data_IF_691332559577
#
_entry.id   IF_691332559577
#
_cell.length_a   1.000
_cell.length_b   1.000
_cell.length_c   1.000
_cell.angle_alpha   90.00
_cell.angle_beta   90.00
_cell.angle_gamma   90.00
#
_symmetry.space_group_name_H-M   'P 1'
#
loop_
_entity.id
_entity.type
_entity.pdbx_description
1 polymer ?
#
# COMPACT_ATOMS: atom_id res chain seq x y z
N UNK A 1 -7.92 3.25 -15.15
CA UNK A 1 -6.97 3.38 -14.40
C UNK A 1 -5.52 2.78 -15.73
N UNK A 2 -4.96 1.72 -14.89
CA UNK A 2 -3.73 1.30 -15.39
C UNK A 2 -3.60 0.94 -16.77
N UNK A 3 -5.00 0.34 -17.07
CA UNK A 3 -5.39 0.56 -18.97
C UNK A 3 -4.97 1.65 -19.54
N UNK A 4 -5.72 2.11 -19.58
CA UNK A 4 -5.74 3.84 -20.10
C UNK A 4 -3.67 4.52 -20.17
N UNK A 5 -3.43 4.36 -18.74
CA UNK A 5 -1.69 4.71 -18.91
C UNK A 5 -1.46 3.08 -19.85
N UNK A 6 -1.51 2.47 -20.45
CA UNK A 6 -1.02 1.82 -20.98
C UNK A 6 -0.71 1.60 -22.44
N UNK A 7 -2.56 1.94 -22.55
CA UNK A 7 -3.10 2.79 -23.82
C UNK A 7 -1.84 3.79 -24.07
N UNK A 8 -1.55 4.95 -23.41
CA UNK A 8 -1.49 6.12 -23.50
C UNK A 8 0.25 5.75 -23.96
N UNK A 9 0.68 4.92 -23.37
CA UNK A 9 2.22 4.65 -23.74
C UNK A 9 2.27 4.12 -25.04
N UNK A 10 1.39 3.07 -25.25
CA UNK A 10 1.14 2.57 -26.92
C UNK A 10 1.26 3.59 -27.60
N UNK A 11 -0.25 4.36 -27.67
CA UNK A 11 -0.42 5.63 -28.38
C UNK A 11 1.22 6.73 -28.51
N UNK A 12 1.63 6.69 -27.69
CA UNK A 12 3.05 7.42 -27.68
C UNK A 12 4.24 6.41 -28.55
N UNK A 13 3.93 5.51 -29.09
CA UNK A 13 4.63 4.52 -29.84
C UNK A 13 6.45 4.09 -28.69
N UNK A 14 5.56 4.11 -27.92
CA UNK A 14 6.63 3.00 -26.49
C UNK A 14 6.61 1.62 -27.31
N UNK A 15 8.28 1.07 -27.23
CA UNK A 15 8.57 0.00 -28.33
C UNK A 15 8.25 -1.36 -27.63
N UNK A 16 8.16 -1.02 -26.49
CA UNK A 16 7.88 -2.34 -25.42
C UNK A 16 7.71 -1.80 -24.17
N UNK A 17 6.64 -2.47 -23.02
CA UNK A 17 5.80 -1.92 -22.15
C UNK A 17 5.74 -3.40 -21.25
N UNK A 18 6.20 -3.21 -19.89
CA UNK A 18 6.16 -4.04 -18.99
C UNK A 18 5.31 -4.08 -17.79
N UNK A 19 4.22 -4.52 -16.82
CA UNK A 19 3.42 -4.04 -16.51
C UNK A 19 2.88 -4.87 -15.31
N UNK A 20 3.53 -4.88 -14.11
CA UNK A 20 3.55 -5.34 -12.91
C UNK A 20 2.23 -5.06 -12.32
N UNK A 21 1.39 -5.88 -12.03
CA UNK A 21 0.00 -5.27 -11.57
C UNK A 21 0.26 -6.06 -9.80
N UNK A 22 -0.08 -5.01 -8.68
CA UNK A 22 -0.09 -5.71 -7.63
C UNK A 22 -1.32 -5.39 -6.95
N UNK A 23 -2.09 -6.79 -6.86
CA UNK A 23 -3.34 -7.39 -6.42
C UNK A 23 -3.08 -7.22 -4.78
N UNK A 24 -4.25 -6.59 -4.00
CA UNK A 24 -4.16 -7.00 -2.48
C UNK A 24 -5.56 -7.69 -2.69
N UNK A 25 -6.54 -7.36 -3.19
CA UNK A 25 -7.94 -8.99 -3.30
C UNK A 25 -8.32 -8.42 -4.60
N UNK A 26 -9.85 -9.07 -3.96
CA UNK A 26 -10.58 -8.94 -5.47
C UNK A 26 -10.83 -9.59 -6.39
N UNK A 27 -12.11 -9.77 -7.19
CA UNK A 27 -12.07 -10.45 -8.49
C UNK A 27 -11.69 -9.93 -9.37
N UNK A 28 -10.78 -9.64 -10.28
CA UNK A 28 -10.80 -8.91 -11.46
C UNK A 28 -11.77 -8.67 -12.46
N UNK A 29 -12.19 -7.88 -13.10
CA UNK A 29 -13.27 -8.29 -13.93
C UNK A 29 -13.27 -8.87 -15.20
N UNK A 30 -13.32 -9.79 -15.72
CA UNK A 30 -13.17 -10.48 -17.08
C UNK A 30 -13.04 -9.55 -17.95
N UNK A 31 -13.66 -8.47 -18.30
CA UNK A 31 -13.72 -7.67 -19.28
C UNK A 31 -12.87 -6.92 -19.79
N UNK A 32 -11.64 -6.37 -18.20
CA UNK A 32 -10.55 -5.70 -18.19
C UNK A 32 -9.43 -6.78 -18.56
N UNK A 33 -9.30 -8.10 -17.83
CA UNK A 33 -8.63 -8.95 -18.75
C UNK A 33 -8.30 -9.63 -19.74
N UNK A 34 -10.15 -9.62 -20.23
CA UNK A 34 -9.99 -9.73 -22.18
C UNK A 34 -9.02 -8.22 -22.58
N UNK A 35 -9.75 -7.28 -22.34
CA UNK A 35 -8.66 -5.67 -22.52
C UNK A 35 -7.49 -6.23 -22.52
N UNK A 36 -6.56 -6.84 -21.49
CA UNK A 36 -5.29 -6.98 -21.58
C UNK A 36 -4.83 -7.76 -22.27
N UNK A 37 -5.38 -8.98 -22.40
CA UNK A 37 -5.13 -10.20 -23.10
C UNK A 37 -5.24 -9.82 -25.27
N UNK A 38 -6.09 -8.92 -25.36
CA UNK A 38 -6.14 -8.03 -26.30
C UNK A 38 -5.01 -7.36 -27.00
N UNK A 39 -4.15 -6.85 -26.29
CA UNK A 39 -3.10 -6.10 -26.33
C UNK A 39 -1.68 -7.54 -27.05
N UNK A 40 -1.55 -7.16 -28.16
CA UNK A 40 -0.39 -8.23 -28.89
C UNK A 40 1.08 -8.73 -27.89
N UNK A 41 1.38 -9.25 -27.86
CA UNK A 41 1.95 -9.92 -27.05
C UNK A 41 3.73 -9.77 -27.13
N UNK A 42 3.56 -9.16 -28.01
CA UNK A 42 5.33 -8.89 -28.99
C UNK A 42 5.62 -8.25 -27.90
N UNK A 43 4.95 -6.80 -27.86
CA UNK A 43 5.96 -5.50 -26.96
C UNK A 43 5.26 -5.15 -25.80
N UNK A 44 4.23 -6.28 -25.27
CA UNK A 44 4.05 -6.26 -23.89
C UNK A 44 4.05 -7.26 -23.06
N UNK A 45 4.33 -7.33 -22.05
CA UNK A 45 4.31 -8.29 -20.76
C UNK A 45 3.63 -7.75 -19.27
N UNK A 46 3.08 -8.64 -19.24
CA UNK A 46 2.05 -8.62 -17.49
C UNK A 46 1.94 -9.52 -16.69
N UNK A 47 2.10 -9.14 -15.31
CA UNK A 47 2.28 -10.23 -14.20
C UNK A 47 1.67 -9.53 -13.12
N UNK A 48 1.32 -10.62 -12.36
CA UNK A 48 0.67 -10.31 -11.09
C UNK A 48 0.71 -11.16 -10.15
N UNK A 49 0.54 -11.44 -8.48
CA UNK A 49 0.61 -11.85 -7.62
C UNK A 49 -0.88 -12.86 -7.47
N UNK A 50 -0.58 -13.84 -6.70
CA UNK A 50 -2.11 -14.40 -6.80
C UNK A 50 -2.11 -14.71 -4.96
N UNK A 51 -3.10 -14.44 -4.43
CA UNK A 51 -3.20 -14.73 -2.84
C UNK A 51 -3.91 -16.13 -2.80
N UNK A 52 -2.69 -16.87 -1.28
CA UNK A 52 -3.01 -18.14 -1.03
C UNK A 52 -3.26 -18.33 0.33
N UNK A 53 -3.86 -19.35 1.11
CA UNK A 53 -3.88 -19.68 2.84
C UNK A 53 -3.99 -20.94 2.96
N UNK A 54 -2.71 -20.68 4.05
CA UNK A 54 -2.14 -22.16 4.98
C UNK A 54 -3.37 -22.38 6.28
N UNK A 55 -3.77 -22.88 6.89
CA UNK A 55 -3.91 -23.59 8.26
C UNK A 55 -4.74 -22.43 8.75
N UNK A 56 -4.71 -22.25 9.95
CA UNK A 56 -5.20 -21.32 10.68
C UNK A 56 -5.59 -19.56 9.67
N UNK A 57 -5.56 -19.68 8.70
CA UNK A 57 -5.62 -18.48 7.98
C UNK A 57 -4.65 -17.66 7.23
N UNK A 58 -2.95 -18.27 7.34
CA UNK A 58 -2.07 -17.83 6.99
C UNK A 58 -1.76 -16.81 5.22
N UNK A 59 -1.56 -16.22 4.81
CA UNK A 59 -1.28 -15.63 3.82
C UNK A 59 -0.25 -16.14 2.81
N UNK A 60 0.18 -16.30 1.72
CA UNK A 60 1.24 -16.17 0.95
C UNK A 60 1.07 -16.25 -0.38
N UNK A 61 2.01 -15.49 -1.22
CA UNK A 61 2.01 -14.97 -2.36
C UNK A 61 2.68 -15.68 -3.38
N UNK A 62 2.24 -16.16 -4.44
CA UNK A 62 2.95 -16.59 -5.97
C UNK A 62 2.48 -15.56 -6.89
N UNK A 63 3.50 -16.33 -8.25
CA UNK A 63 2.90 -15.47 -9.08
C UNK A 63 1.51 -15.72 -10.17
N UNK A 64 0.99 -15.03 -10.66
CA UNK A 64 -0.56 -15.84 -11.14
C UNK A 64 0.20 -15.83 -12.54
N UNK A 65 -0.84 -17.19 -12.98
CA UNK A 65 -0.59 -17.65 -14.26
C UNK A 65 -1.57 -16.99 -15.13
N UNK A 66 -2.53 -16.56 -14.68
CA UNK A 66 -3.67 -15.68 -15.26
C UNK A 66 -3.66 -14.42 -16.55
N UNK A 67 -2.01 -13.85 -16.16
CA UNK A 67 -2.32 -12.64 -17.00
C UNK A 67 -0.81 -13.08 -18.07
N UNK A 68 -0.25 -13.93 -17.79
CA UNK A 68 0.80 -13.94 -19.03
C UNK A 68 0.96 -15.56 -19.18
N UNK A 69 2.16 -16.37 -19.73
CA UNK A 69 2.47 -17.46 -19.80
C UNK A 69 4.07 -17.22 -19.20
N UNK A 70 4.21 -17.99 -18.33
CA UNK A 70 5.42 -17.40 -17.64
C UNK A 70 6.01 -18.83 -17.55
N UNK A 71 6.23 -19.82 -18.88
CA UNK A 71 6.38 -20.70 -19.04
C UNK A 71 8.22 -20.70 -18.98
N UNK A 72 8.63 -19.42 -19.29
CA UNK A 72 10.36 -19.37 -19.76
C UNK A 72 10.99 -18.95 -17.87
N UNK A 73 9.79 -18.89 -17.09
CA UNK A 73 10.17 -18.49 -16.05
C UNK A 73 9.65 -19.51 -14.68
N UNK A 74 9.72 -20.57 -14.66
CA UNK A 74 9.70 -21.52 -14.14
C UNK A 74 10.11 -21.83 -12.87
N UNK A 75 11.48 -21.96 -12.75
CA UNK A 75 11.86 -21.50 -11.44
C UNK A 75 11.66 -20.57 -10.54
N UNK A 76 11.23 -19.30 -11.14
CA UNK A 76 10.58 -18.36 -10.31
C UNK A 76 9.83 -18.88 -9.75
N UNK A 77 8.65 -19.75 -10.83
CA UNK A 77 7.60 -19.65 -10.11
C UNK A 77 7.69 -20.66 -8.90
N UNK A 78 8.02 -21.58 -9.25
CA UNK A 78 8.35 -22.76 -8.08
C UNK A 78 8.95 -22.54 -7.24
N UNK A 79 10.31 -21.40 -7.13
CA UNK A 79 10.62 -21.07 -6.05
C UNK A 79 9.92 -20.07 -5.03
N UNK A 80 9.15 -19.25 -5.93
CA UNK A 80 7.95 -18.21 -4.77
C UNK A 80 6.54 -19.20 -3.88
N UNK A 81 6.71 -20.52 -4.88
CA UNK A 81 5.60 -21.23 -4.39
C UNK A 81 6.36 -22.30 -2.90
N UNK A 82 7.77 -22.63 -3.21
CA UNK A 82 8.23 -23.26 -2.00
C UNK A 82 8.63 -21.97 -0.62
N UNK A 83 9.28 -21.32 -1.09
CA UNK A 83 9.27 -20.29 -0.16
C UNK A 83 8.17 -19.16 0.62
N UNK A 84 7.02 -19.52 0.58
CA UNK A 84 5.48 -19.11 0.59
C UNK A 84 6.10 -17.53 0.81
N UNK A 85 6.28 -16.59 0.39
CA UNK A 85 6.72 -15.25 0.38
C UNK A 85 5.61 -14.47 0.78
N UNK A 86 5.90 -13.97 2.12
CA UNK A 86 4.37 -12.35 2.11
C UNK A 86 4.58 -11.71 0.79
N UNK A 87 3.58 -10.63 0.98
CA UNK A 87 3.17 -10.00 0.23
C UNK A 87 4.08 -9.12 -0.54
N UNK A 88 4.72 -8.48 0.53
CA UNK A 88 5.99 -7.54 -0.18
C UNK A 88 7.16 -8.21 -0.36
N UNK A 89 7.53 -9.28 -0.07
CA UNK A 89 8.91 -10.47 -0.49
C UNK A 89 8.32 -10.50 -1.84
N UNK A 90 7.15 -10.99 -1.64
CA UNK A 90 6.74 -11.83 -3.20
C UNK A 90 6.69 -10.68 -4.17
N UNK A 91 6.53 -9.61 -3.82
CA UNK A 91 6.58 -8.25 -5.39
C UNK A 91 7.66 -7.83 -5.25
N UNK A 92 8.44 -7.89 -4.59
CA UNK A 92 10.15 -7.40 -4.72
C UNK A 92 10.63 -8.83 -5.55
N UNK A 93 10.32 -10.08 -5.50
CA UNK A 93 11.24 -11.02 -5.97
C UNK A 93 10.43 -10.92 -7.49
N UNK A 94 9.07 -10.78 -7.47
CA UNK A 94 8.60 -10.89 -8.92
C UNK A 94 8.67 -10.09 -9.76
N UNK A 95 8.58 -8.65 -9.54
CA UNK A 95 8.95 -7.60 -10.54
C UNK A 95 10.48 -7.12 -10.14
N UNK A 96 11.14 -7.39 -9.51
CA UNK A 96 12.78 -7.72 -9.73
C UNK A 96 13.46 -8.45 -10.48
N UNK A 97 12.94 -9.50 -10.58
CA UNK A 97 13.18 -10.63 -11.59
C UNK A 97 12.56 -10.50 -13.40
N UNK A 98 11.46 -10.22 -13.61
CA UNK A 98 10.78 -9.48 -15.05
C UNK A 98 11.76 -7.72 -15.47
N UNK A 99 11.64 -7.03 -14.28
CA UNK A 99 12.56 -5.77 -14.44
C UNK A 99 14.04 -5.94 -14.48
N UNK A 100 14.52 -6.56 -14.34
CA UNK A 100 15.97 -7.50 -14.60
C UNK A 100 16.59 -8.09 -15.87
N UNK A 101 15.19 -9.13 -16.00
CA UNK A 101 15.35 -9.25 -17.58
C UNK A 101 14.84 -8.58 -18.65
N UNK A 102 14.42 -7.18 -18.20
CA UNK A 102 13.38 -6.23 -19.49
C UNK A 102 15.21 -5.34 -19.99
N UNK A 103 15.98 -4.80 -18.27
CA UNK A 103 16.78 -4.27 -18.41
C UNK A 103 17.97 -5.32 -19.27
N UNK A 104 17.91 -6.12 -19.09
CA UNK A 104 18.96 -7.19 -20.08
C UNK A 104 18.94 -7.05 -21.22
N UNK A 105 17.72 -7.57 -21.99
CA UNK A 105 16.94 -7.18 -23.24
C UNK A 105 17.78 -5.52 -23.99
N UNK A 106 16.99 -4.92 -23.08
CA UNK A 106 17.16 -3.17 -23.53
C UNK A 106 18.91 -3.32 -23.20
N UNK A 107 19.72 -3.69 -22.68
CA UNK A 107 20.84 -3.41 -22.81
C UNK A 107 21.61 -4.06 -24.09
N UNK A 108 21.21 -5.64 -24.36
CA UNK A 108 21.45 -5.81 -25.95
C UNK A 108 21.03 -5.27 -26.95
N UNK A 109 19.95 -4.94 -27.36
CA UNK A 109 19.25 -3.98 -27.97
C UNK A 109 19.14 -2.28 -28.39
N UNK A 110 20.24 -2.01 -27.71
CA UNK A 110 20.89 -0.64 -26.90
C UNK A 110 19.63 0.23 -26.82
N UNK A 111 18.23 -0.45 -25.96
CA UNK A 111 17.26 0.16 -25.59
C UNK A 111 17.26 0.83 -24.56
N UNK A 112 16.39 1.98 -24.28
CA UNK A 112 16.42 2.42 -22.74
C UNK A 112 15.30 2.60 -22.29
N UNK A 113 15.34 2.41 -20.99
CA UNK A 113 14.26 2.25 -20.14
C UNK A 113 13.72 2.87 -19.22
N UNK A 114 12.50 3.36 -18.88
CA UNK A 114 11.69 4.55 -17.88
C UNK A 114 11.26 3.95 -16.77
N UNK A 115 11.35 3.38 -15.36
CA UNK A 115 10.95 2.59 -14.79
C UNK A 115 10.07 3.40 -13.81
N UNK A 116 8.61 3.40 -13.92
CA UNK A 116 7.46 3.75 -13.10
C UNK A 116 6.97 3.06 -11.59
N UNK A 117 7.09 3.53 -10.55
CA UNK A 117 6.94 2.58 -9.55
C UNK A 117 5.70 3.45 -8.69
N UNK A 118 4.58 2.47 -7.91
CA UNK A 118 3.69 2.73 -7.07
C UNK A 118 4.37 2.09 -5.98
N UNK A 119 4.86 2.77 -4.65
CA UNK A 119 5.25 2.08 -3.56
C UNK A 119 6.17 1.80 -3.55
N UNK A 120 7.47 1.88 -3.93
CA UNK A 120 9.14 1.83 -3.85
C UNK A 120 9.52 0.54 -3.34
N UNK A 121 9.25 -0.37 -4.20
CA UNK A 121 9.33 -1.82 -3.55
C UNK A 121 11.14 -2.23 -4.68
N UNK A 122 11.33 -1.83 -5.60
CA UNK A 122 12.72 -1.50 -6.63
C UNK A 122 13.36 -0.48 -6.51
N UNK A 123 12.48 0.45 -6.62
CA UNK A 123 13.66 1.52 -6.83
C UNK A 123 14.41 1.96 -5.78
N UNK A 124 13.73 2.39 -4.78
CA UNK A 124 15.19 2.19 -3.26
C UNK A 124 16.18 0.91 -3.31
N UNK A 125 15.88 -0.35 -3.34
CA UNK A 125 16.77 -1.32 -3.25
C UNK A 125 18.01 -1.17 -4.74
N UNK A 126 17.39 -0.81 -5.98
CA UNK A 126 18.30 -0.41 -6.96
C UNK A 126 19.49 0.71 -6.78
N UNK A 127 19.14 1.90 -6.45
CA UNK A 127 19.48 2.91 -5.80
C UNK A 127 20.99 2.44 -4.84
N UNK A 128 20.10 1.51 -3.41
CA UNK A 128 21.10 1.39 -2.46
C UNK A 128 22.31 0.32 -3.42
N UNK A 129 21.82 -0.70 -3.93
CA UNK A 129 22.53 -1.68 -4.59
C UNK A 129 24.01 -0.98 -5.39
N UNK A 130 23.34 0.06 -6.50
CA UNK A 130 24.51 1.12 -7.00
C UNK A 130 25.30 1.73 -6.29
N UNK A 131 24.70 2.45 -5.22
CA UNK A 131 25.77 3.35 -4.55
C UNK A 131 26.97 2.35 -4.00
N UNK A 132 26.49 1.27 -3.00
CA UNK A 132 27.38 -0.15 -2.40
C UNK A 132 28.23 -0.88 -3.19
N UNK A 133 28.24 -0.47 -4.97
CA UNK A 133 28.75 -1.02 -5.32
C UNK A 133 28.73 -2.70 -5.73
N UNK A 134 27.49 -3.64 -5.51
CA UNK A 134 27.40 -4.88 -5.76
C UNK A 134 27.67 -5.02 -7.32
N UNK A 135 27.96 -6.44 -7.09
CA UNK A 135 28.21 -6.58 -8.37
C UNK A 135 26.72 -7.56 -9.23
N UNK A 136 26.13 -7.25 -10.58
CA UNK A 136 25.67 -7.55 -11.08
C UNK A 136 24.45 -9.05 -10.74
N UNK A 137 26.40 -9.87 -10.70
CA UNK A 137 25.88 -11.10 -10.51
C UNK A 137 25.17 -11.53 -9.25
N UNK A 138 25.66 -10.60 -7.97
CA UNK A 138 25.17 -10.60 -6.53
C UNK A 138 23.66 -10.31 -6.89
N UNK A 139 22.97 -9.69 -7.45
CA UNK A 139 22.08 -8.96 -7.58
C UNK A 139 21.12 -10.05 -8.44
N UNK A 140 21.81 -10.48 -9.97
CA UNK A 140 20.76 -11.62 -10.66
C UNK A 140 20.60 -12.65 -9.72
N UNK A 141 21.58 -12.93 -8.55
CA UNK A 141 21.05 -14.23 -7.87
C UNK A 141 19.69 -13.71 -6.79
N UNK A 142 20.24 -13.04 -6.62
CA UNK A 142 19.24 -12.63 -5.36
C UNK A 142 17.95 -12.47 -6.02
N UNK A 143 17.37 -11.77 -7.27
CA UNK A 143 16.47 -11.96 -8.20
C UNK A 143 16.41 -13.07 -8.68
N UNK A 144 16.98 -14.51 -8.92
CA UNK A 144 16.96 -15.29 -9.67
C UNK A 144 16.95 -15.22 -11.01
N UNK A 145 17.98 -14.40 -11.98
CA UNK A 145 18.17 -14.02 -12.79
C UNK A 145 19.30 -14.55 -13.52
N UNK A 146 19.22 -15.67 -15.25
CA UNK A 146 20.45 -15.64 -15.72
C UNK A 146 21.89 -14.72 -15.45
N UNK A 147 23.32 -15.16 -14.87
CA UNK A 147 23.97 -14.40 -15.27
C UNK A 147 24.14 -14.50 -16.64
N UNK A 148 25.64 -13.14 -17.14
CA UNK A 148 25.53 -13.20 -17.81
C UNK A 148 27.21 -12.78 -17.95
N UNK A 149 28.31 -12.65 -18.78
CA UNK A 149 29.25 -12.14 -19.45
C UNK A 149 29.57 -10.85 -18.18
N UNK A 150 28.69 -9.67 -17.68
CA UNK A 150 28.48 -8.51 -17.43
C UNK A 150 28.65 -9.04 -15.88
N UNK A 151 28.40 -10.53 -15.31
CA UNK A 151 28.27 -10.61 -14.27
C UNK A 151 29.46 -9.64 -12.81
N UNK A 152 30.34 -9.73 -13.19
CA UNK A 152 31.43 -8.43 -12.70
C UNK A 152 31.74 -7.68 -12.74
N UNK A 153 30.33 -7.04 -13.48
CA UNK A 153 30.34 -5.51 -13.82
C UNK A 153 29.63 -5.08 -12.05
N UNK A 154 29.57 -3.65 -11.74
CA UNK A 154 29.26 -2.79 -10.84
C UNK A 154 27.82 -3.11 -11.51
N UNK A 155 26.56 -3.18 -10.72
CA UNK A 155 25.52 -3.22 -10.87
C UNK A 155 24.62 -2.21 -11.15
N UNK A 156 25.52 -1.04 -10.78
CA UNK A 156 25.19 0.55 -11.13
C UNK A 156 25.08 1.13 -12.74
N UNK A 157 26.49 0.75 -13.12
CA UNK A 157 26.76 1.11 -14.40
C UNK A 157 26.42 -0.50 -15.28
N UNK A 158 26.19 -1.25 -14.91
CA UNK A 158 25.12 -2.05 -15.54
C UNK A 158 23.81 -2.07 -15.72
N UNK A 159 23.08 -1.20 -15.17
CA UNK A 159 21.95 -0.72 -15.32
C UNK A 159 21.38 0.60 -16.00
N UNK A 160 23.07 1.59 -15.49
CA UNK A 160 23.10 2.97 -16.65
C UNK A 160 22.76 2.60 -17.72
N UNK A 161 23.52 1.65 -18.70
CA UNK A 161 23.41 1.06 -19.95
C UNK A 161 21.89 1.25 -20.89
N UNK A 162 21.15 1.33 -19.73
CA UNK A 162 19.29 1.26 -20.25
C UNK A 162 18.39 1.94 -19.60
N UNK A 163 18.89 2.23 -18.03
CA UNK A 163 18.15 2.58 -17.27
C UNK A 163 18.29 4.44 -17.20
N UNK A 164 17.30 4.72 -17.54
CA UNK A 164 16.97 6.39 -17.71
C UNK A 164 17.37 7.20 -16.31
N UNK A 165 15.94 6.62 -15.72
CA UNK A 165 15.61 7.18 -14.20
C UNK A 165 14.43 6.49 -13.87
N UNK A 166 13.56 7.32 -12.42
CA UNK A 166 12.44 6.43 -11.91
C UNK A 166 11.38 7.35 -11.67
N UNK A 167 10.29 7.08 -11.66
CA UNK A 167 8.85 7.65 -11.19
C UNK A 167 8.68 7.35 -10.11
N UNK A 168 8.08 7.72 -9.24
CA UNK A 168 7.58 7.34 -8.06
C UNK A 168 5.64 8.19 -7.85
N UNK A 169 4.98 7.37 -8.15
CA UNK A 169 3.30 7.73 -7.72
C UNK A 169 2.90 7.86 -6.22
N UNK A 170 3.86 7.40 -4.94
CA UNK A 170 2.62 6.80 -3.68
C UNK A 170 3.94 7.81 -2.83
N UNK A 171 3.36 8.40 -1.80
CA UNK A 171 4.20 8.68 -0.56
C UNK A 171 5.29 7.63 -0.17
N UNK A 172 4.65 6.54 0.08
CA UNK A 172 5.13 5.08 0.77
C UNK A 172 6.74 5.47 -0.31
N UNK A 173 6.87 4.83 -1.41
CA UNK A 173 8.00 4.73 -2.16
C UNK A 173 8.59 6.28 -2.10
N UNK A 174 8.06 7.56 -2.47
CA UNK A 174 8.82 8.45 -2.19
C UNK A 174 9.40 8.62 -0.76
N UNK A 175 9.14 7.90 0.62
CA UNK A 175 9.49 8.31 1.66
C UNK A 175 10.73 7.19 1.57
N UNK A 176 10.72 5.85 1.20
CA UNK A 176 11.82 5.04 1.25
C UNK A 176 13.20 5.53 0.06
N UNK A 177 12.51 6.03 -1.13
CA UNK A 177 13.75 7.03 -1.64
C UNK A 177 14.36 8.08 -1.15
N UNK A 178 13.57 9.20 -0.08
CA UNK A 178 13.92 9.65 0.92
C UNK A 178 15.05 9.11 1.62
N UNK A 179 14.64 7.86 2.43
CA UNK A 179 15.85 7.27 3.39
C UNK A 179 17.10 6.86 2.72
N UNK A 180 16.73 6.38 1.45
CA UNK A 180 18.22 6.13 0.59
C UNK A 180 19.05 7.50 0.50
N UNK A 181 18.22 8.22 -0.14
CA UNK A 181 18.98 9.77 0.00
C UNK A 181 19.49 10.56 1.22
N UNK A 182 18.85 10.41 1.68
CA UNK A 182 19.33 10.97 3.43
C UNK A 182 20.25 9.97 3.95
N UNK A 183 20.55 8.32 4.01
CA UNK A 183 21.29 7.70 4.35
C UNK A 183 22.72 7.66 3.67
N UNK A 184 22.62 8.13 2.41
CA UNK A 184 23.62 8.62 1.64
C UNK A 184 24.56 9.62 0.72
N UNK A 185 23.77 10.82 0.90
CA UNK A 185 23.50 11.58 0.59
C UNK A 185 23.17 12.48 -0.81
N UNK A 186 23.10 10.54 -1.38
CA UNK A 186 22.53 10.94 -3.32
C UNK A 186 21.49 9.45 -3.65
N UNK A 187 21.13 9.75 -4.28
CA UNK A 187 20.40 8.72 -5.67
C UNK A 187 21.76 8.62 -6.35
N UNK A 188 21.54 7.03 -7.36
CA UNK A 188 22.54 7.20 -8.14
C UNK A 188 21.57 7.04 -9.51
N UNK A 189 20.59 7.36 -9.54
CA UNK A 189 19.76 8.13 -10.70
C UNK A 189 18.72 9.14 -10.03
N UNK A 190 18.48 10.11 -11.29
CA UNK A 190 17.18 11.28 -10.85
C UNK A 190 15.75 10.38 -10.48
N UNK A 191 15.39 10.56 -9.96
CA UNK A 191 13.95 10.02 -9.39
C UNK A 191 12.86 11.40 -9.36
N UNK A 192 11.94 11.13 -10.20
CA UNK A 192 11.21 12.00 -10.11
C UNK A 192 9.65 11.45 -9.39
N UNK A 193 9.06 11.94 -8.64
CA UNK A 193 7.74 12.20 -7.28
C UNK A 193 6.45 12.78 -7.75
N UNK A 194 5.38 12.14 -7.87
CA UNK A 194 4.50 13.04 -8.16
C UNK A 194 3.40 13.15 -6.69
N UNK A 195 4.27 12.13 -5.77
CA UNK A 195 3.64 11.70 -4.55
C UNK A 195 3.33 12.82 -3.50
N UNK A 196 3.52 14.00 -4.02
CA UNK A 196 4.07 15.01 -3.02
C UNK A 196 3.32 15.93 -4.29
N UNK A 197 2.99 16.30 -5.27
CA UNK A 197 2.19 17.24 -5.83
C UNK A 197 1.19 17.72 -5.28
N UNK A 198 0.59 18.63 -5.58
CA UNK A 198 -1.11 19.55 -4.92
C UNK A 198 -1.99 18.95 -6.02
N UNK A 199 -2.38 17.73 -6.66
CA UNK A 199 -3.12 16.85 -7.06
C UNK A 199 -3.18 15.29 -5.96
N UNK A 200 -1.98 15.05 -5.72
CA UNK A 200 -1.81 14.23 -5.13
C UNK A 200 -2.31 14.28 -4.17
N UNK A 201 -1.74 15.19 -3.02
CA UNK A 201 -1.53 15.90 -1.48
C UNK A 201 -2.78 15.99 -1.51
N UNK A 202 -3.89 17.05 -2.11
CA UNK A 202 -4.83 18.10 -1.75
C UNK A 202 -5.95 17.08 -2.22
N UNK A 203 -6.16 17.09 -4.06
CA UNK A 203 -7.05 16.93 -4.84
C UNK A 203 -7.83 15.30 -4.53
N UNK A 204 -6.72 14.40 -4.50
CA UNK A 204 -6.89 13.10 -4.23
C UNK A 204 -7.20 12.29 -2.82
N UNK A 205 -6.60 13.39 -1.96
CA UNK A 205 -6.24 12.88 -0.41
C UNK A 205 -8.20 13.26 -0.21
N UNK A 206 -8.78 13.94 -1.04
CA UNK A 206 -10.09 14.61 -0.21
C UNK A 206 -11.25 13.58 -0.82
N UNK A 207 -10.93 12.83 -2.15
CA UNK A 207 -11.53 11.81 -2.66
C UNK A 207 -11.46 10.25 -1.59
N UNK A 208 -10.20 10.14 -1.47
CA UNK A 208 -9.53 9.04 -0.71
C UNK A 208 -10.71 9.09 1.02
N UNK A 209 -10.67 10.31 1.19
CA UNK A 209 -10.74 10.47 2.50
C UNK A 209 -12.79 9.92 2.66
N UNK A 210 -13.33 10.54 1.06
CA UNK A 210 -14.63 10.12 0.64
C UNK A 210 -15.15 8.53 0.40
N UNK A 211 -14.22 7.88 0.34
CA UNK A 211 -14.44 6.55 -0.52
C UNK A 211 -13.86 5.90 0.98
N UNK A 212 -13.34 6.15 1.72
CA UNK A 212 -13.10 5.45 2.92
C UNK A 212 -14.52 5.66 4.05
N UNK A 213 -14.79 6.92 3.93
CA UNK A 213 -16.41 7.18 4.88
C UNK A 213 -17.62 6.47 3.87
N UNK A 214 -17.41 6.36 2.55
CA UNK A 214 -18.59 5.75 1.76
C UNK A 214 -17.96 4.30 2.21
N UNK A 215 -17.25 3.60 2.00
CA UNK A 215 -17.10 2.19 2.00
C UNK A 215 -17.42 1.60 4.16
N UNK A 216 -16.57 2.74 4.97
CA UNK A 216 -17.18 2.07 6.37
C UNK A 216 -18.54 2.04 6.49
N UNK A 217 -19.21 3.02 6.09
CA UNK A 217 -20.67 3.20 6.19
C UNK A 217 -21.69 2.19 5.72
N UNK A 218 -21.24 1.69 4.14
CA UNK A 218 -21.18 0.52 3.92
C UNK A 218 -21.56 -0.62 4.50
N UNK A 219 -20.14 -1.14 4.53
CA UNK A 219 -19.86 -2.08 5.70
C UNK A 219 -21.26 -2.21 7.29
N UNK A 220 -20.82 -1.05 7.81
CA UNK A 220 -21.71 -0.84 8.73
C UNK A 220 -23.14 -1.07 8.70
N UNK A 221 -23.50 -0.37 7.65
CA UNK A 221 -25.22 -0.69 7.48
C UNK A 221 -25.01 -1.71 6.77
N UNK A 222 -24.74 -2.75 6.54
CA UNK A 222 -24.82 -4.33 5.68
C UNK A 222 -24.92 -5.36 7.02
N UNK A 223 -24.13 -4.73 7.76
CA UNK A 223 -24.03 -5.46 9.84
C UNK A 223 -25.00 -4.68 10.23
N UNK A 224 -26.09 -3.95 10.04
CA UNK A 224 -27.23 -3.76 10.91
C UNK A 224 -26.63 -2.46 11.88
N UNK A 225 -25.23 -1.79 11.67
CA UNK A 225 -24.93 -0.50 12.11
C UNK A 225 -24.70 0.75 12.01
N UNK A 226 -24.92 1.36 12.69
CA UNK A 226 -25.14 3.48 12.12
C UNK A 226 -23.93 3.97 12.53
N UNK A 227 -22.68 4.48 11.77
CA UNK A 227 -22.03 5.01 11.55
C UNK A 227 -21.64 6.54 12.89
N UNK A 228 -22.86 7.30 13.19
CA UNK A 228 -23.23 8.61 13.49
C UNK A 228 -23.24 7.92 15.24
N UNK A 229 -23.55 6.80 15.82
CA UNK A 229 -23.78 6.58 16.59
C UNK A 229 -22.35 5.80 17.06
N UNK A 230 -21.17 5.42 16.58
CA UNK A 230 -20.25 5.54 17.06
C UNK A 230 -19.12 5.90 17.64
N UNK A 231 -18.44 5.84 19.02
CA UNK A 231 -17.36 6.69 19.88
C UNK A 231 -16.20 6.40 18.39
N UNK A 232 -15.28 7.19 18.13
CA UNK A 232 -14.83 7.43 17.09
C UNK A 232 -13.31 7.75 17.55
N UNK A 233 -12.38 7.41 16.77
CA UNK A 233 -11.13 7.96 16.70
C UNK A 233 -10.32 7.92 15.34
N UNK A 234 -9.64 8.49 14.80
CA UNK A 234 -8.87 8.91 13.83
C UNK A 234 -7.45 9.04 14.06
N UNK A 235 -6.36 8.52 13.63
CA UNK A 235 -5.31 8.13 13.86
C UNK A 235 -4.34 8.48 12.42
N UNK A 236 -3.48 9.69 12.78
CA UNK A 236 -3.15 10.30 12.10
C UNK A 236 -4.15 11.75 10.95
N UNK A 237 -4.91 12.15 12.46
CA UNK A 237 -5.69 13.03 12.10
C UNK A 237 -5.17 14.29 11.49
N UNK A 238 -3.56 14.93 11.38
CA UNK A 238 -3.18 15.60 10.85
C UNK A 238 -2.72 15.60 9.87
N UNK A 239 -2.27 14.78 8.55
CA UNK A 239 -2.19 13.78 7.43
C UNK A 239 -3.26 14.83 6.75
N UNK A 240 -2.85 14.58 5.45
CA UNK A 240 -3.76 14.96 4.55
C UNK A 240 -5.06 13.87 4.18
N UNK A 241 -5.33 12.51 4.09
CA UNK A 241 -6.74 12.54 4.37
C UNK A 241 -7.00 12.07 5.67
N UNK A 242 -6.11 12.47 6.66
CA UNK A 242 -7.00 12.57 8.18
C UNK A 242 -7.93 13.51 8.30
N UNK A 243 -7.00 14.94 8.14
CA UNK A 243 -8.04 16.13 7.99
C UNK A 243 -8.69 15.99 7.17
N UNK A 244 -9.23 15.67 5.78
CA UNK A 244 -10.50 15.68 5.21
C UNK A 244 -11.22 14.20 5.88
N UNK A 245 -10.95 13.27 6.69
CA UNK A 245 -11.85 12.48 7.18
C UNK A 245 -12.93 13.42 8.58
N UNK A 246 -11.95 13.63 9.23
CA UNK A 246 -12.15 14.47 10.12
C UNK A 246 -13.33 15.26 9.89
N UNK A 247 -13.00 16.90 8.88
CA UNK A 247 -13.95 17.70 7.94
C UNK A 247 -15.38 16.90 7.62
N UNK A 248 -15.12 15.30 6.98
CA UNK A 248 -16.15 14.78 6.59
C UNK A 248 -17.03 13.74 7.47
N UNK A 249 -16.59 13.57 9.42
CA UNK A 249 -17.25 13.15 9.80
C UNK A 249 -17.55 14.41 10.57
N UNK A 250 -17.07 15.46 10.71
CA UNK A 250 -17.49 16.86 11.77
C UNK A 250 -18.52 17.53 11.22
N UNK A 251 -18.70 17.46 9.79
CA UNK A 251 -19.38 18.11 8.92
C UNK A 251 -21.02 17.60 8.73
N UNK A 252 -21.21 16.30 9.15
CA UNK A 252 -22.53 16.01 9.01
C UNK A 252 -22.60 14.48 9.07
N UNK A 253 -21.86 13.31 9.86
CA UNK A 253 -22.05 12.23 9.96
C UNK A 253 -22.10 11.85 11.31
N UNK A 254 -22.09 12.52 12.30
CA UNK A 254 -22.04 12.24 13.51
C UNK A 254 -23.19 12.95 14.30
N UNK A 255 -23.78 11.83 15.04
CA UNK A 255 -25.53 12.36 16.27
C UNK A 255 -24.96 13.36 16.94
N UNK A 256 -26.22 14.39 16.87
CA UNK A 256 -26.09 15.18 18.02
C UNK A 256 -25.59 14.85 19.10
N UNK A 257 -26.12 13.83 19.82
CA UNK A 257 -25.76 13.42 20.87
C UNK A 257 -24.34 13.09 21.64
N UNK A 258 -23.77 12.74 19.66
CA UNK A 258 -22.16 11.93 19.76
C UNK A 258 -21.50 12.80 19.22
N UNK A 259 -21.24 14.15 19.10
CA UNK A 259 -20.49 14.78 18.04
C UNK A 259 -19.09 15.26 18.22
N UNK A 260 -18.49 14.33 18.87
CA UNK A 260 -16.71 14.13 19.39
C UNK A 260 -16.47 13.03 18.52
N UNK A 261 -15.12 13.63 17.71
CA UNK A 261 -14.10 12.83 17.20
C UNK A 261 -12.87 12.95 18.04
N UNK A 262 -12.29 12.00 17.91
CA UNK A 262 -11.04 12.18 19.01
C UNK A 262 -10.26 11.94 18.02
N UNK A 263 -9.25 13.09 17.64
CA UNK A 263 -8.38 13.44 16.22
C UNK A 263 -6.88 12.85 17.24
N UNK A 264 -6.12 12.12 16.68
CA UNK A 264 -4.75 11.88 16.94
C UNK A 264 -3.39 11.97 16.48
N UNK A 265 -2.59 12.55 16.31
CA UNK A 265 -1.79 12.51 15.35
C UNK A 265 -0.34 12.40 15.68
N UNK A 266 0.98 12.08 15.48
CA UNK A 266 2.40 12.07 15.80
C UNK A 266 3.24 13.16 15.92
N UNK A 267 2.87 13.73 14.88
CA UNK A 267 3.45 14.95 14.34
C UNK A 267 2.49 16.47 15.06
N UNK A 268 1.61 16.27 16.09
CA UNK A 268 1.57 17.23 17.00
C UNK A 268 2.11 18.45 17.47
N UNK A 269 2.13 19.36 17.80
CA UNK A 269 2.29 19.85 18.69
C UNK A 269 1.50 21.18 19.59
N UNK A 270 1.77 20.74 21.33
CA UNK A 270 1.09 21.41 21.45
C UNK A 270 0.77 22.67 21.99
N UNK A 271 1.62 23.49 21.35
CA UNK A 271 1.39 25.21 21.14
C UNK A 271 0.71 25.24 19.98
N UNK A 272 -0.02 24.73 18.48
CA UNK A 272 -0.68 25.13 17.61
C UNK A 272 -1.53 24.25 17.10
N UNK A 273 -1.74 23.67 18.04
CA UNK A 273 -2.94 22.58 17.35
C UNK A 273 -4.06 22.28 17.99
N UNK A 274 -5.02 23.22 18.18
CA UNK A 274 -5.84 22.81 19.00
C UNK A 274 -7.24 21.55 18.54
N UNK A 275 -7.06 20.70 18.98
CA UNK A 275 -7.97 19.80 19.21
C UNK A 275 -7.18 18.37 18.52
N UNK A 276 -5.92 18.71 18.61
CA UNK A 276 -5.06 16.50 18.44
C UNK A 276 -5.04 16.69 19.70
N UNK A 277 -4.91 15.28 19.94
CA UNK A 277 -3.89 14.83 20.97
C UNK A 277 -2.84 13.73 20.53
N UNK A 278 -2.12 13.10 21.49
CA UNK A 278 -1.14 12.28 21.40
C UNK A 278 -1.99 10.60 21.61
N UNK A 279 -1.60 9.54 21.44
CA UNK A 279 -2.81 8.23 21.62
C UNK A 279 -2.85 8.72 23.26
N UNK A 280 -1.28 8.48 23.95
CA UNK A 280 -1.17 8.06 24.72
C UNK A 280 -1.51 9.34 26.15
N UNK A 281 -2.28 10.45 25.68
CA UNK A 281 -3.02 11.72 26.35
C UNK A 281 -4.11 11.30 26.22
N UNK A 282 -4.96 10.49 25.86
CA UNK A 282 -6.44 10.04 26.19
C UNK A 282 -6.71 9.47 27.20
N UNK A 283 -7.41 10.04 27.64
CA UNK A 283 -8.22 9.82 29.34
C UNK A 283 -8.61 8.41 29.20
N UNK A 284 -8.28 7.57 29.64
CA UNK A 284 -8.63 6.08 30.06
C UNK A 284 -10.11 5.58 29.85
N UNK A 285 -10.99 6.43 30.51
CA UNK A 285 -12.41 6.04 30.89
C UNK A 285 -12.98 6.95 28.72
N UNK A 286 -12.64 7.76 28.44
CA UNK A 286 -12.77 8.06 27.12
C UNK A 286 -12.02 7.21 25.83
N UNK A 287 -10.72 6.35 26.02
CA UNK A 287 -10.27 5.34 25.55
C UNK A 287 -11.42 4.16 25.55
N UNK A 288 -11.19 3.64 26.47
CA UNK A 288 -12.18 2.52 26.74
C UNK A 288 -13.64 2.76 26.09
N UNK A 289 -14.01 3.77 25.60
CA UNK A 289 -15.34 4.16 25.24
C UNK A 289 -15.26 3.91 23.91
N UNK A 290 -14.18 3.62 22.85
CA UNK A 290 -14.08 4.27 21.45
C UNK A 290 -14.65 2.65 21.14
N UNK A 291 -15.28 2.97 19.88
CA UNK A 291 -15.19 1.57 19.09
C UNK A 291 -14.99 1.84 17.70
N UNK A 292 -14.79 2.62 16.94
CA UNK A 292 -14.56 2.80 15.40
C UNK A 292 -13.10 3.76 16.03
N UNK A 293 -11.95 2.82 15.30
CA UNK A 293 -10.64 3.31 14.62
C UNK A 293 -10.84 3.27 13.43
N UNK A 294 -10.25 4.66 12.99
CA UNK A 294 -9.67 4.71 11.60
C UNK A 294 -8.36 5.28 11.51
N UNK A 295 -7.59 4.47 10.88
CA UNK A 295 -5.84 4.38 10.41
C UNK A 295 -5.85 4.96 9.78
N UNK A 296 -4.70 5.97 9.63
CA UNK A 296 -4.39 6.82 8.48
C UNK A 296 -3.23 7.50 8.68
N UNK A 297 -2.35 6.95 9.87
CA UNK A 297 -0.85 7.54 10.47
C UNK A 297 0.34 6.99 9.65
N UNK A 298 -0.03 5.83 9.02
CA UNK A 298 0.92 5.14 8.13
C UNK A 298 2.25 4.47 8.79
N UNK A 299 1.78 4.21 10.24
CA UNK A 299 2.68 3.57 10.91
C UNK A 299 1.76 2.84 12.18
N UNK A 300 1.95 1.75 12.65
CA UNK A 300 1.27 1.22 14.07
C UNK A 300 1.24 1.69 15.33
N UNK A 301 0.45 2.67 16.04
CA UNK A 301 1.00 3.34 17.10
C UNK A 301 -0.38 2.70 18.29
N UNK A 302 -1.30 2.22 17.47
CA UNK A 302 -2.20 1.20 18.28
C UNK A 302 -1.11 -0.10 19.13
N UNK A 303 -0.28 -0.23 20.52
CA UNK A 303 0.64 -1.49 20.99
C UNK A 303 -0.22 -2.40 20.98
N UNK A 304 0.20 -3.56 21.80
CA UNK A 304 -0.41 -4.92 22.18
C UNK A 304 -1.25 -4.45 23.61
N UNK A 305 -0.56 -3.74 24.51
CA UNK A 305 -1.07 -3.25 25.84
C UNK A 305 -2.55 -2.07 25.83
N UNK A 306 -2.62 -1.44 24.34
CA UNK A 306 -3.46 -0.83 24.68
C UNK A 306 -4.60 -1.88 24.20
N UNK A 307 -4.44 -2.86 22.79
CA UNK A 307 -5.48 -3.52 22.34
C UNK A 307 -5.62 -4.25 23.55
N UNK A 308 -4.69 -4.96 24.41
CA UNK A 308 -5.33 -6.32 25.50
C UNK A 308 -6.34 -5.16 26.46
N UNK A 309 -5.71 -3.98 26.92
CA UNK A 309 -7.05 -2.96 27.75
C UNK A 309 -8.48 -2.89 26.90
N UNK A 310 -8.23 -2.67 25.93
CA UNK A 310 -9.44 -2.53 25.21
C UNK A 310 -10.73 -3.81 24.86
N UNK A 311 -10.00 -4.87 24.82
CA UNK A 311 -10.75 -6.29 24.63
C UNK A 311 -11.22 -6.38 25.70
N UNK A 312 -10.22 -6.23 27.16
CA UNK A 312 -10.45 -6.88 28.50
C UNK A 312 -11.43 -5.84 29.25
N UNK A 313 -11.02 -4.74 29.24
CA UNK A 313 -12.00 -3.39 30.01
C UNK A 313 -12.85 -2.13 29.05
N UNK A 314 -12.62 -2.31 27.82
CA UNK A 314 -13.71 -1.26 27.03
C UNK A 314 -14.90 -1.78 27.38
N UNK A 315 -16.12 -0.48 27.30
CA UNK A 315 -17.08 -0.48 27.27
C UNK A 315 -17.99 -1.22 26.64
N UNK A 316 -17.69 -1.27 25.25
CA UNK A 316 -18.21 -1.87 24.11
C UNK A 316 -18.16 -3.02 23.75
N UNK A 317 -18.97 -3.80 23.32
CA UNK A 317 -18.86 -5.54 22.87
C UNK A 317 -18.04 -5.61 21.41
N UNK A 318 -18.20 -4.55 20.68
CA UNK A 318 -17.97 -4.05 19.12
C UNK A 318 -16.53 -3.08 19.34
N UNK A 319 -15.28 -3.15 18.40
CA UNK A 319 -14.60 -3.15 18.15
C UNK A 319 -14.16 -2.86 16.69
N UNK A 320 -14.39 -1.78 16.42
CA UNK A 320 -14.38 -2.19 14.33
C UNK A 320 -12.62 -1.04 14.38
N UNK A 321 -11.99 -1.69 13.11
CA UNK A 321 -10.67 -1.43 12.46
C UNK A 321 -11.11 -1.17 11.15
N UNK A 322 -10.31 0.33 10.69
CA UNK A 322 -10.69 0.19 9.14
C UNK A 322 -9.27 0.97 8.53
N UNK A 323 -8.37 0.64 8.23
CA UNK A 323 -7.21 1.54 7.57
C UNK A 323 -7.88 2.04 5.72
N UNK A 324 -7.19 3.20 6.18
CA UNK A 324 -7.52 4.25 5.04
C UNK A 324 -6.45 4.92 4.06
N UNK A 325 -5.03 4.59 4.58
CA UNK A 325 -3.92 4.93 3.95
C UNK A 325 -2.20 4.29 3.23
N UNK A 326 -2.31 2.94 3.83
CA UNK A 326 -1.22 2.54 3.92
C UNK A 326 -1.43 0.44 3.62
N UNK A 327 -0.56 0.26 2.92
CA UNK A 327 -1.39 -1.21 2.58
C UNK A 327 -1.40 -2.39 3.47
N UNK A 328 -1.33 -2.05 4.87
CA UNK A 328 -1.48 -2.59 6.40
C UNK A 328 -0.86 -2.33 7.88
N UNK A 329 -0.06 -0.85 7.46
CA UNK A 329 0.79 -0.20 8.16
C UNK A 329 0.35 -0.20 9.68
N UNK A 330 -1.13 0.95 9.71
CA UNK A 330 -1.38 0.99 11.16
C UNK A 330 -2.15 0.38 11.76
N UNK A 331 -2.55 -1.24 11.80
CA UNK A 331 -2.96 -2.46 12.23
C UNK A 331 -1.77 -3.38 12.10
N UNK A 332 -0.39 -3.36 11.92
CA UNK A 332 0.27 -4.44 12.22
C UNK A 332 0.15 -4.93 13.32
N UNK A 333 0.49 -3.80 14.40
CA UNK A 333 0.50 -5.01 16.02
C UNK A 333 -0.55 -5.74 16.42
N UNK A 334 -1.97 -5.41 15.39
CA UNK A 334 -3.07 -5.83 15.96
C UNK A 334 -3.22 -6.83 15.19
N UNK A 335 -2.82 -6.71 14.12
CA UNK A 335 -3.04 -8.24 13.20
C UNK A 335 -1.77 -9.07 13.87
N UNK A 336 -0.29 -8.84 14.09
CA UNK A 336 0.34 -10.07 14.77
C UNK A 336 -0.33 -9.87 15.88
N UNK A 337 -0.61 -9.68 16.74
CA UNK A 337 -1.51 -9.72 18.29
C UNK A 337 -2.32 -10.43 18.01
N UNK A 338 -3.24 -10.84 17.12
CA UNK A 338 -4.29 -11.75 16.75
C UNK A 338 -4.01 -13.24 16.26
N UNK A 339 -3.06 -12.81 15.35
CA UNK A 339 -2.28 -14.31 14.63
C UNK A 339 -1.66 -14.81 15.66
N UNK A 340 -0.65 -13.73 16.64
CA UNK A 340 -0.24 -14.79 17.72
C UNK A 340 -1.20 -15.75 18.59
N UNK A 341 -2.15 -15.04 18.93
CA UNK A 341 -3.63 -15.91 19.79
C UNK A 341 -4.30 -16.79 19.15
N UNK A 342 -4.22 -16.30 17.60
CA UNK A 342 -4.32 -18.02 16.92
C UNK A 342 -3.78 -18.73 16.57
N UNK A 343 -2.05 -18.69 16.97
CA UNK A 343 -1.49 -19.62 16.83
C UNK A 343 -1.05 -20.54 18.55
N UNK A 344 -1.62 -19.84 19.50
CA UNK A 344 -1.69 -20.56 20.77
C UNK A 344 -2.57 -21.68 20.78
N UNK A 345 -2.22 -22.85 22.00
CA UNK A 345 -3.29 -24.18 22.11
C UNK A 345 -4.13 -23.64 22.97
N UNK A 346 -3.43 -22.87 24.51
CA UNK A 346 -4.69 -22.29 25.10
C UNK A 346 -3.96 -20.54 24.76
N UNK A 347 -4.90 -20.08 24.09
CA UNK A 347 -5.04 -18.36 24.16
C UNK A 347 -5.57 -17.46 25.37
N UNK A 348 -4.50 -16.51 25.95
CA UNK A 348 -4.74 -16.18 26.98
C UNK A 348 -4.32 -14.71 26.56
N UNK A 349 -5.02 -13.76 26.87
CA UNK A 349 -4.64 -12.16 27.00
C UNK A 349 -4.18 -11.79 28.27
N UNK A 350 -3.09 -11.04 28.75
CA UNK A 350 -2.61 -11.21 30.16
C UNK A 350 -2.52 -12.30 30.44
N UNK A 351 -3.75 -12.52 31.50
CA UNK A 351 -3.64 -13.72 32.57
C UNK A 351 -4.80 -14.32 32.23
N UNK A 352 -6.04 -13.91 31.73
CA UNK A 352 -7.19 -14.48 31.32
C UNK A 352 -7.34 -15.06 30.07
N UNK A 353 -7.40 -16.31 30.30
CA UNK A 353 -8.02 -17.65 29.13
C UNK A 353 -8.87 -16.84 28.51
N UNK A 354 -8.94 -17.14 27.27
CA UNK A 354 -9.89 -16.78 26.01
C UNK A 354 -10.28 -17.96 25.22
N UNK A 355 -11.69 -17.88 24.58
CA UNK A 355 -11.93 -18.54 23.17
C UNK A 355 -12.20 -17.65 21.72
N UNK A 356 -11.70 -17.91 21.07
CA UNK A 356 -11.60 -17.34 20.07
C UNK A 356 -11.93 -17.87 18.72
N UNK A 357 -12.53 -17.04 17.89
CA UNK A 357 -13.18 -17.95 17.02
C UNK A 357 -12.92 -16.65 15.73
N UNK A 358 -13.11 -16.70 14.71
CA UNK A 358 -12.96 -16.18 13.24
C UNK A 358 -14.22 -16.28 12.05
N UNK A 359 -14.90 -15.44 11.74
CA UNK A 359 -15.91 -15.29 10.46
C UNK A 359 -15.26 -14.40 9.59
N UNK A 360 -15.95 -14.51 8.30
CA UNK A 360 -16.08 -13.22 7.18
C UNK A 360 -16.75 -12.43 7.73
N UNK A 361 -17.18 -10.85 7.21
CA UNK A 361 -17.99 -9.70 6.75
C UNK A 361 -18.43 -10.30 5.33
N UNK A 362 -19.49 -10.52 4.96
CA UNK A 362 -20.00 -10.75 3.76
C UNK A 362 -21.33 -9.27 3.91
N UNK A 363 -21.18 -8.93 2.38
CA UNK A 363 -22.26 -7.92 2.40
C UNK A 363 -23.72 -8.49 2.09
N UNK A 364 -24.57 -8.32 2.42
CA UNK A 364 -25.67 -9.61 2.47
C UNK A 364 -26.60 -9.71 1.44
N UNK A 365 -26.51 -8.27 0.19
CA UNK A 365 -27.24 -8.01 -0.73
C UNK A 365 -26.23 -8.54 -2.12
N UNK A 366 -24.77 -8.38 -2.27
CA UNK A 366 -24.22 -8.93 -2.55
C UNK A 366 -23.24 -10.39 -2.92
N UNK A 367 -22.81 -10.71 -1.66
CA UNK A 367 -22.22 -11.35 -1.31
C UNK A 367 -21.09 -11.07 -1.22
N UNK A 368 -20.23 -9.63 -1.70
CA UNK A 368 -18.94 -9.76 -1.60
C UNK A 368 -18.27 -9.80 -0.18
N UNK A 369 -16.78 -9.80 -0.30
CA UNK A 369 -16.40 -9.93 1.50
C UNK A 369 -16.30 -8.84 1.52
N UNK A 370 -15.60 -8.63 2.71
CA UNK A 370 -15.96 -7.45 3.46
C UNK A 370 -14.86 -6.97 4.53
N UNK A 371 -14.34 -8.20 4.54
CA UNK A 371 -13.03 -8.56 6.03
C UNK A 371 -13.50 -9.50 6.78
N UNK A 372 -13.25 -9.25 7.76
CA UNK A 372 -12.71 -10.48 8.90
C UNK A 372 -13.65 -10.27 10.25
N UNK A 373 -14.24 -10.90 10.62
CA UNK A 373 -14.39 -10.81 12.38
C UNK A 373 -13.83 -11.94 13.22
N UNK A 374 -13.49 -11.47 14.16
CA UNK A 374 -12.18 -12.07 15.36
C UNK A 374 -13.53 -11.85 16.32
N UNK A 375 -13.91 -12.71 17.34
CA UNK A 375 -14.47 -13.13 18.29
C UNK A 375 -14.17 -14.07 19.66
N UNK A 376 -13.90 -12.87 20.54
CA UNK A 376 -12.92 -13.04 21.71
C UNK A 376 -13.66 -13.47 22.70
N UNK A 377 -14.15 -14.80 23.19
CA UNK A 377 -15.20 -14.99 24.64
C UNK A 377 -13.83 -15.17 25.78
N UNK A 378 -14.50 -14.69 27.10
CA UNK A 378 -13.76 -14.85 27.97
C UNK A 378 -14.91 -14.40 29.43
N UNK A 379 -13.77 -14.94 30.38
CA UNK A 379 -14.74 -15.18 31.95
C UNK A 379 -13.68 -13.48 32.48
N UNK A 380 -14.87 -12.95 33.32
CA UNK A 380 -14.38 -11.65 33.87
C UNK A 380 -15.39 -11.39 35.10
N UNK A 381 -14.62 -11.60 36.08
CA UNK A 381 -15.35 -11.41 37.34
C UNK A 381 -16.63 -12.37 37.65
N UNK A 382 -16.76 -13.85 37.16
CA UNK A 382 -17.50 -14.42 37.32
C UNK A 382 -18.19 -14.31 36.42
N UNK A 383 -18.45 -13.40 35.12
CA UNK A 383 -19.50 -13.21 33.96
C UNK A 383 -18.93 -13.17 32.37
N UNK A 384 -19.14 -14.43 31.93
CA UNK A 384 -19.27 -14.59 30.32
C UNK A 384 -19.02 -13.27 29.61
N UNK A 385 -17.84 -13.11 28.77
CA UNK A 385 -18.04 -11.42 27.90
C UNK A 385 -17.89 -12.46 26.50
N UNK A 386 -18.05 -11.27 25.77
CA UNK A 386 -17.81 -11.86 24.40
C UNK A 386 -17.28 -10.27 23.86
N UNK A 387 -16.24 -10.08 23.25
CA UNK A 387 -16.17 -8.90 22.54
C UNK A 387 -15.32 -9.04 20.98
N UNK A 388 -16.22 -8.67 19.80
CA UNK A 388 -16.05 -8.76 18.70
C UNK A 388 -15.59 -7.85 17.87
N UNK A 389 -14.45 -8.42 17.38
CA UNK A 389 -13.47 -7.26 16.67
C UNK A 389 -13.60 -7.27 15.11
N UNK A 390 -14.28 -6.24 14.14
CA UNK A 390 -14.28 -6.18 13.01
C UNK A 390 -12.98 -5.43 11.98
N UNK A 391 -13.04 -6.45 11.67
CA UNK A 391 -11.42 -6.04 11.04
C UNK A 391 -11.91 -5.82 9.31
N UNK A 392 -12.15 -5.04 9.16
CA UNK A 392 -12.55 -4.13 7.61
C UNK A 392 -11.77 -4.04 6.49
N UNK A 393 -12.43 -4.92 5.36
CA UNK A 393 -11.03 -5.13 4.17
C UNK A 393 -10.17 -5.79 4.99
N UNK A 394 -10.13 -7.10 6.18
CA UNK A 394 -9.01 -7.59 6.43
C UNK A 394 -8.00 -6.52 7.03
N UNK A 395 -8.37 -5.39 7.45
CA UNK A 395 -7.13 -3.90 7.75
C UNK A 395 -6.42 -3.65 6.63
N UNK A 396 -6.89 -3.99 5.42
CA UNK A 396 -6.18 -3.47 4.24
C UNK A 396 -6.86 -2.26 4.08
N UNK A 397 -6.11 -1.59 2.81
CA UNK A 397 -6.70 0.11 2.97
C UNK A 397 -8.21 -0.14 1.96
N UNK A 398 -9.17 0.07 3.32
CA UNK A 398 -11.11 0.23 2.51
C UNK A 398 -11.59 0.84 1.63
N UNK A 399 -10.90 1.67 0.93
CA UNK A 399 -11.32 2.56 -0.32
C UNK A 399 -11.14 1.48 -1.48
N UNK A 400 -9.94 0.64 -1.63
CA UNK A 400 -9.87 -0.22 -2.46
C UNK A 400 -11.24 -1.19 -2.56
N UNK A 401 -11.64 -1.28 -1.41
CA UNK A 401 -13.07 -2.62 -1.27
C UNK A 401 -14.22 -2.30 -2.30
N UNK A 402 -14.14 -1.19 -2.88
CA UNK A 402 -15.35 -0.67 -3.68
C UNK A 402 -14.87 -0.05 -5.10
N UNK A 403 -14.68 1.23 -4.82
CA UNK A 403 -14.37 1.87 -6.28
C UNK A 403 -13.25 2.45 -6.10
N UNK A 404 -12.18 2.39 -5.03
CA UNK A 404 -11.01 3.36 -4.78
C UNK A 404 -11.25 4.83 -4.92
N UNK A 405 -10.65 5.88 -5.41
CA UNK A 405 -10.57 6.95 -6.06
C UNK A 405 -11.55 7.00 -7.09
N UNK A 406 -12.49 8.09 -7.79
CA UNK A 406 -12.98 7.85 -9.17
C UNK A 406 -11.66 8.45 -10.03
N UNK A 407 -12.34 7.93 -10.99
CA UNK A 407 -11.81 7.94 -12.60
C UNK A 407 -11.39 9.42 -12.76
N UNK A 408 -12.55 10.59 -12.51
CA UNK A 408 -12.12 11.85 -13.07
C UNK A 408 -10.78 12.38 -12.04
N UNK A 409 -10.61 12.05 -11.28
CA UNK A 409 -9.41 12.09 -10.30
C UNK A 409 -7.83 12.05 -10.39
N UNK A 410 -7.99 9.81 -10.68
CA UNK A 410 -6.87 9.36 -11.02
C UNK A 410 -6.54 10.25 -12.63
N UNK A 411 -7.14 10.04 -13.56
CA UNK A 411 -7.08 10.83 -14.80
C UNK A 411 -6.33 11.92 -14.94
N UNK A 412 -6.45 12.66 -13.94
CA UNK A 412 -5.19 13.86 -13.57
C UNK A 412 -4.02 13.21 -12.89
N UNK A 413 -4.41 12.53 -11.74
CA UNK A 413 -3.12 12.02 -11.54
C UNK A 413 -1.97 11.38 -12.58
N UNK A 414 -2.91 10.27 -13.22
CA UNK A 414 -2.27 9.75 -14.17
C UNK A 414 -1.37 10.48 -15.39
N UNK A 415 -2.39 11.74 -15.65
CA UNK A 415 -1.73 12.82 -17.08
C UNK A 415 -0.61 13.42 -16.21
N UNK A 416 -0.59 13.55 -14.54
CA UNK A 416 0.75 14.12 -14.27
C UNK A 416 1.96 13.58 -13.87
N UNK A 417 1.65 11.82 -13.98
CA UNK A 417 2.57 10.66 -13.93
C UNK A 417 3.19 10.73 -15.83
N UNK A 418 2.34 10.71 -16.39
CA UNK A 418 2.31 10.54 -17.81
C UNK A 418 3.62 12.02 -18.10
N UNK A 419 3.21 12.90 -17.57
CA UNK A 419 3.69 14.62 -18.17
C UNK A 419 5.22 14.27 -17.31
N UNK A 420 5.58 14.20 -16.19
CA UNK A 420 6.71 13.96 -15.57
C UNK A 420 7.96 12.69 -16.36
N UNK A 421 6.81 11.53 -17.21
CA UNK A 421 7.79 10.50 -17.85
C UNK A 421 8.34 11.20 -18.68
N UNK A 422 7.10 11.39 -19.69
CA UNK A 422 7.85 12.25 -20.87
C UNK A 422 8.63 13.11 -20.58
N UNK A 423 8.72 14.56 -19.56
CA UNK A 423 9.19 15.53 -19.48
C UNK A 423 11.01 14.56 -18.98
N UNK A 424 11.01 13.63 -18.30
CA UNK A 424 12.13 12.81 -18.29
C UNK A 424 12.89 12.47 -19.16
N UNK A 425 11.98 11.83 -20.09
CA UNK A 425 12.12 11.17 -21.48
C UNK A 425 13.42 12.07 -22.30
N UNK A 426 12.24 13.62 -22.66
CA UNK A 426 12.94 14.68 -23.36
C UNK A 426 14.06 15.12 -22.80
N UNK A 427 14.30 15.38 -21.40
CA UNK A 427 15.44 15.62 -20.43
C UNK A 427 16.81 14.50 -21.01
N UNK A 428 16.65 14.06 -20.58
CA UNK A 428 18.02 12.44 -21.31
C UNK A 428 18.06 12.51 -22.82
N UNK A 429 17.02 12.67 -23.49
CA UNK A 429 17.68 12.66 -24.71
C UNK A 429 18.32 14.16 -25.28
N UNK A 430 18.33 15.10 -24.45
CA UNK A 430 18.75 16.66 -24.10
C UNK A 430 19.67 16.45 -23.91
N UNK A 431 20.24 15.45 -22.58
CA UNK A 431 21.48 15.33 -21.97
C UNK A 431 21.46 17.01 -21.17
N UNK A 432 20.23 16.93 -20.47
CA UNK A 432 19.22 17.90 -19.22
C UNK A 432 18.98 17.21 -18.12
N UNK A 433 19.22 15.70 -17.77
CA UNK A 433 18.60 15.30 -16.71
C UNK A 433 19.81 16.26 -15.38
N UNK A 434 18.79 15.94 -14.47
CA UNK A 434 19.18 16.84 -13.09
C UNK A 434 20.24 15.48 -12.24
N UNK A 435 20.72 16.12 -11.56
CA UNK A 435 21.89 15.70 -10.79
C UNK A 435 20.63 14.44 -9.90
N UNK A 436 21.72 12.74 -9.70
CA UNK A 436 20.95 11.79 -9.14
C UNK A 436 20.14 12.61 -7.77
N UNK A 437 19.29 12.86 -7.13
CA UNK A 437 18.21 12.81 -6.48
C UNK A 437 17.31 12.72 -6.53
N UNK A 438 16.15 13.12 -5.44
CA UNK A 438 14.66 13.06 -5.51
C UNK A 438 14.23 14.27 -5.45
N UNK A 439 13.42 14.78 -6.54
CA UNK A 439 12.62 15.57 -6.88
C UNK A 439 11.40 15.22 -7.04
N UNK A 440 10.90 16.28 -6.12
CA UNK A 440 9.42 16.16 -6.28
C UNK A 440 8.67 17.09 -7.03
N UNK A 441 7.39 16.58 -7.77
CA UNK A 441 6.97 17.78 -8.66
C UNK A 441 5.76 18.84 -7.77
N UNK A 442 6.29 19.63 -7.94
CA UNK A 442 5.42 21.01 -7.68
C UNK A 442 6.48 21.52 -6.49
N UNK A 443 7.55 20.97 -5.81
CA UNK A 443 8.43 21.12 -4.67
C UNK A 443 9.54 21.54 -5.46
N UNK A 444 10.60 20.74 -5.50
CA UNK A 444 11.86 20.82 -6.52
C UNK A 444 11.74 20.94 -8.18
N UNK A 445 10.36 20.47 -8.61
CA UNK A 445 10.58 20.49 -9.73
C UNK A 445 8.95 20.97 -10.66
N UNK A 446 8.85 21.37 -11.78
CA UNK A 446 7.43 21.41 -12.59
C UNK A 446 7.04 19.65 -12.61
N UNK A 447 5.43 20.48 -13.59
CA UNK A 447 4.94 18.80 -14.00
C UNK A 447 6.12 18.14 -15.09
N UNK A 448 6.76 18.71 -15.69
CA UNK A 448 7.38 18.62 -16.99
C UNK A 448 9.15 18.22 -16.38
N UNK A 449 9.47 18.46 -15.21
CA UNK A 449 10.42 18.05 -14.57
C UNK A 449 11.43 19.30 -14.19
N UNK A 450 11.51 20.17 -14.91
CA UNK A 450 12.09 21.59 -14.85
C UNK A 450 12.18 22.03 -13.42
N UNK A 451 13.82 22.08 -13.14
CA UNK A 451 13.57 22.64 -11.97
C UNK A 451 13.65 24.11 -11.65
N UNK A 452 12.93 24.44 -10.18
CA UNK A 452 12.10 25.16 -9.81
C UNK A 452 13.47 26.27 -8.75
#
# INVERSE_FOLDING_TARGET
EVLAVIEAYRQLKVEEQNTMFVKYGGVVPSSYLESLLEIPDKNFFTASLMRFQEGRGKDYYVASRAYSDLGSSKHLVEEMENRKLNFFEAMKLLSGHFFLKFCKRANEENGKVLFIEDGGYLAPIWNEAAILNKKTGEVFDEFLVEKDENSEMNFGEWLKKSLIGTLEHTRNGYDRLKKVQDKYGKLFWPAYSIALSNNKVVEESKEVAHSIMSAIESILHGQGMILSKRKMIVLGAKGNIGGFLCKYIEGGRLHETNPEVIKVDLKYSNESDKGYVYLNEIEEEKFLELELFIGVVGESILKEDLLENLILNGKSNRLIFASGSTKTAEFTHLSSFLNNLLDMEEPKIQNTPIEIFTERIKDPQSGIDQGGKVIIQFEKEGQSKEKTLYLLSDLTPINFLFYGVPTEMMDLVFSHLLTSALGMCDQFRNNKLPEPKLYAVDLEIDEWGNLK
#
